data_IF_052199751482
#
_entry.id   IF_052199751482
#
_cell.length_a   1.000
_cell.length_b   1.000
_cell.length_c   1.000
_cell.angle_alpha   90.00
_cell.angle_beta   90.00
_cell.angle_gamma   90.00
#
_symmetry.space_group_name_H-M   'P 1'
#
loop_
_entity.id
_entity.type
_entity.pdbx_description
1 polymer ?
#
# COMPACT_ATOMS: atom_id res chain seq x y z
N UNK A 1 -6.92 8.03 -24.15
CA UNK A 1 -5.50 7.92 -23.68
C UNK A 1 -6.20 6.77 -22.68
N UNK A 2 -5.56 5.44 -23.06
CA UNK A 2 -6.12 4.27 -22.07
C UNK A 2 -6.05 5.32 -20.39
N UNK A 3 -6.66 5.10 -19.63
CA UNK A 3 -5.98 5.33 -18.26
C UNK A 3 -5.70 4.11 -17.49
N UNK A 4 -4.33 3.52 -17.64
CA UNK A 4 -3.82 2.33 -17.23
C UNK A 4 -4.32 2.40 -15.39
N UNK A 5 -4.95 1.59 -15.17
CA UNK A 5 -5.00 1.43 -13.78
C UNK A 5 -4.23 1.48 -13.48
N UNK A 6 -3.94 2.00 -12.13
CA UNK A 6 -3.19 2.54 -10.83
C UNK A 6 -2.42 1.35 -10.22
N UNK A 7 -0.84 0.66 -10.69
CA UNK A 7 -0.71 -0.36 -9.86
C UNK A 7 -0.92 -0.59 -8.02
N UNK A 8 -1.57 -1.84 -7.75
CA UNK A 8 -1.56 -1.76 -6.20
C UNK A 8 -0.28 -1.11 -5.14
N UNK A 9 0.79 -1.27 -5.46
CA UNK A 9 1.77 -0.82 -5.23
C UNK A 9 2.53 0.75 -4.90
N UNK A 10 1.83 1.33 -5.98
CA UNK A 10 1.61 2.67 -6.35
C UNK A 10 0.51 2.99 -5.41
N UNK A 11 -0.53 2.79 -5.38
CA UNK A 11 -1.87 3.32 -4.35
C UNK A 11 -1.51 3.03 -3.01
N UNK A 12 -0.70 1.72 -3.11
CA UNK A 12 -0.47 1.62 -1.52
C UNK A 12 0.55 2.83 -0.93
N UNK A 13 1.19 2.68 -1.31
CA UNK A 13 2.42 3.79 -1.50
C UNK A 13 1.89 5.45 -0.96
N UNK A 14 1.36 5.76 -1.89
CA UNK A 14 0.52 7.06 -1.87
C UNK A 14 -0.92 7.04 -0.61
N UNK A 15 -1.49 6.33 -0.61
CA UNK A 15 -2.17 6.42 0.39
C UNK A 15 -1.49 6.41 1.83
N UNK A 16 -0.71 5.40 1.88
CA UNK A 16 -0.16 5.32 3.40
C UNK A 16 1.11 6.49 3.38
N UNK A 17 1.57 7.62 2.41
CA UNK A 17 2.38 8.72 2.53
C UNK A 17 4.02 7.98 2.41
N UNK A 18 4.26 6.68 2.30
CA UNK A 18 5.61 5.89 1.82
C UNK A 18 6.22 5.67 0.46
N UNK A 19 7.39 5.59 1.02
CA UNK A 19 7.87 4.79 -0.73
C UNK A 19 8.14 3.47 -0.44
N UNK A 20 8.39 2.73 -2.19
CA UNK A 20 8.40 1.52 -1.88
C UNK A 20 9.55 0.68 -0.81
N UNK A 21 10.95 1.09 -0.31
CA UNK A 21 11.60 0.45 0.40
C UNK A 21 11.34 0.61 2.17
N UNK A 22 10.29 1.69 2.18
CA UNK A 22 9.38 1.66 3.36
C UNK A 22 8.35 0.48 3.39
N UNK A 23 7.69 0.63 2.27
CA UNK A 23 6.55 -0.73 2.18
C UNK A 23 7.14 -2.18 1.95
N UNK A 24 8.27 -2.16 1.81
CA UNK A 24 9.00 -3.19 1.85
C UNK A 24 9.63 -3.91 3.16
N UNK A 25 9.93 -2.77 4.04
CA UNK A 25 10.01 -2.73 5.63
C UNK A 25 9.22 -2.98 5.92
N UNK A 26 8.15 -2.18 6.18
CA UNK A 26 6.62 -2.38 6.63
C UNK A 26 6.06 -3.94 6.29
N UNK A 27 5.94 -4.34 5.64
CA UNK A 27 5.45 -5.33 4.95
C UNK A 27 6.07 -6.53 5.29
N UNK A 28 7.82 -7.06 5.90
CA UNK A 28 8.72 -7.60 5.56
C UNK A 28 9.03 -8.55 4.47
N UNK A 29 8.10 -7.32 2.67
CA UNK A 29 8.45 -7.92 1.90
C UNK A 29 9.93 -7.79 1.65
N UNK A 30 10.68 -8.45 0.81
CA UNK A 30 12.26 -7.70 0.18
C UNK A 30 11.69 -6.54 -0.99
N UNK A 31 12.86 -5.86 -1.07
CA UNK A 31 12.43 -4.55 -1.82
C UNK A 31 12.30 -4.75 -3.39
N UNK A 32 13.26 -6.20 -3.45
CA UNK A 32 13.17 -6.44 -4.79
C UNK A 32 11.66 -7.32 -5.67
N UNK A 33 11.28 -7.68 -4.29
CA UNK A 33 9.94 -7.81 -4.89
C UNK A 33 8.55 -7.08 -4.87
N UNK A 34 8.84 -6.52 -3.91
CA UNK A 34 7.62 -4.67 -3.93
C UNK A 34 8.24 -4.03 -5.42
N UNK A 35 9.59 -3.76 -6.04
CA UNK A 35 9.76 -3.16 -7.12
C UNK A 35 9.48 -4.34 -7.84
N UNK A 36 9.31 -5.56 -8.20
CA UNK A 36 8.80 -6.23 -9.35
C UNK A 36 7.40 -6.35 -9.59
N UNK A 37 6.53 -5.78 -8.03
CA UNK A 37 4.99 -6.17 -8.73
C UNK A 37 4.48 -4.52 -8.87
N UNK A 38 5.81 -3.17 -8.32
CA UNK A 38 5.67 -2.38 -8.94
C UNK A 38 5.73 -2.45 -10.84
N UNK A 39 6.38 -2.82 -11.36
CA UNK A 39 6.83 -2.96 -12.45
C UNK A 39 5.58 -3.70 -13.27
N UNK A 40 4.51 -4.10 -12.55
CA UNK A 40 3.12 -4.90 -12.99
C UNK A 40 3.12 -6.27 -12.78
N UNK A 41 4.42 -6.86 -12.24
CA UNK A 41 3.76 -8.48 -11.54
C UNK A 41 2.65 -8.78 -11.31
N UNK A 42 2.18 -9.58 -11.74
CA UNK A 42 1.10 -10.34 -10.74
C UNK A 42 1.54 -10.36 -9.45
N UNK A 43 0.18 -9.95 -8.11
CA UNK A 43 0.02 -10.33 -7.23
C UNK A 43 -0.92 -11.44 -6.44
N UNK A 44 -0.22 -12.13 -5.79
CA UNK A 44 -1.21 -13.44 -5.32
C UNK A 44 -2.40 -12.18 -4.92
N UNK A 45 -3.49 -13.15 -4.26
CA UNK A 45 -5.05 -12.59 -3.45
C UNK A 45 -4.30 -12.41 -2.29
N UNK A 46 -3.72 -13.19 -1.68
CA UNK A 46 -3.25 -12.66 -0.55
C UNK A 46 -2.34 -11.18 0.24
N UNK A 47 -1.40 -11.43 -0.85
CA UNK A 47 -1.45 -9.55 -0.70
C UNK A 47 -1.50 -8.45 -1.32
N UNK A 48 -2.95 -9.19 -2.26
CA UNK A 48 -3.35 -7.45 -2.36
C UNK A 48 -4.50 -7.12 -1.00
N UNK A 49 -4.91 -8.16 -0.95
CA UNK A 49 -5.84 -8.09 0.78
C UNK A 49 -5.02 -7.41 1.80
N UNK A 50 -3.38 -8.03 2.00
CA UNK A 50 -2.58 -7.62 2.92
C UNK A 50 -2.58 -5.97 2.93
N UNK A 51 -2.21 -5.52 1.43
CA UNK A 51 -2.11 -4.26 0.83
C UNK A 51 -3.55 -3.58 1.43
N UNK A 52 -4.34 -3.81 1.38
CA UNK A 52 -6.15 -3.30 1.22
C UNK A 52 -6.15 -3.16 2.74
N UNK A 53 -6.09 -4.23 3.84
CA UNK A 53 -6.08 -4.22 5.32
C UNK A 53 -5.14 -2.65 5.98
N UNK A 54 -3.75 -2.62 4.96
CA UNK A 54 -2.69 -1.59 5.56
C UNK A 54 -3.32 -0.20 5.27
N UNK A 55 -3.90 0.06 4.11
CA UNK A 55 -4.78 1.48 3.49
C UNK A 55 -5.87 1.19 4.36
N UNK A 56 -6.84 0.47 5.05
CA UNK A 56 -7.92 0.58 5.72
C UNK A 56 -7.37 0.76 7.11
N UNK A 57 -6.25 0.39 7.60
CA UNK A 57 -5.94 0.23 9.06
C UNK A 57 -4.82 1.95 9.40
N UNK A 58 -4.31 2.74 8.27
CA UNK A 58 -4.53 3.56 8.22
C UNK A 58 -5.20 4.65 7.92
N UNK A 59 -6.58 4.50 7.56
CA UNK A 59 -7.18 5.38 7.84
C UNK A 59 -8.14 5.25 8.96
N UNK A 60 -8.63 4.08 9.46
CA UNK A 60 -9.01 4.16 11.09
C UNK A 60 -8.22 4.92 11.69
N UNK A 61 -7.00 4.57 11.63
CA UNK A 61 -6.16 5.15 12.85
C UNK A 61 -6.08 6.81 12.71
N UNK A 62 -6.05 7.53 11.18
CA UNK A 62 -6.72 9.20 11.29
C UNK A 62 -7.90 9.37 11.82
N UNK A 63 -8.91 8.61 11.73
CA UNK A 63 -10.10 8.65 12.32
C UNK A 63 -10.17 8.90 13.75
N UNK A 64 -9.09 7.83 14.30
CA UNK A 64 -10.00 7.61 16.46
C UNK A 64 -8.76 9.06 16.40
N UNK A 65 -7.90 9.26 15.58
CA UNK A 65 -6.84 10.50 15.87
C UNK A 65 -8.02 12.42 15.89
N UNK A 66 -8.71 11.56 14.70
CA UNK A 66 -9.33 13.35 14.45
C UNK A 66 -10.49 13.48 15.62
N UNK A 67 -10.86 12.34 16.05
CA UNK A 67 -12.18 12.20 17.27
C UNK A 67 -11.64 12.85 18.40
N UNK A 68 -10.20 12.68 18.66
CA UNK A 68 -9.46 12.80 20.28
C UNK A 68 -9.23 14.17 20.55
N UNK A 69 -9.10 15.01 19.48
CA UNK A 69 -8.93 16.48 19.14
C UNK A 69 -9.87 17.37 19.44
N UNK A 70 -10.92 17.03 19.13
CA UNK A 70 -12.51 17.43 19.43
C UNK A 70 -13.18 17.09 20.45
#
# INVERSE_FOLDING_TARGET
>A
MEQKEENLVKKTCRELGINQKELANLTGFSEAVISRWNRGANLTESTKKHFALLIENSKLKTHIISKVID
#
